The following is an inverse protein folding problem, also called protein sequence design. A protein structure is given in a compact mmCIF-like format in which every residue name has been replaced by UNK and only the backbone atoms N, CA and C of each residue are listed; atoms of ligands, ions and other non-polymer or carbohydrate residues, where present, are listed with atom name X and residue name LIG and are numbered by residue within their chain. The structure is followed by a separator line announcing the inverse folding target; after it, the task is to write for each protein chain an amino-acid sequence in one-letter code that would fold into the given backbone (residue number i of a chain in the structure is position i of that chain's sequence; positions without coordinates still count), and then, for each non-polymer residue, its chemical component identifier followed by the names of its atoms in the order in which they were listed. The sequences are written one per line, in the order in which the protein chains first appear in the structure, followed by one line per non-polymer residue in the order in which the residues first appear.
data_IF_021180812427
#
_entry.id   IF_021180812427
#
_cell.length_a   1.000
_cell.length_b   1.000
_cell.length_c   1.000
_cell.angle_alpha   90.00
_cell.angle_beta   90.00
_cell.angle_gamma   90.00
#
_symmetry.space_group_name_H-M   'P 1'
#
loop_
_entity.id
_entity.type
_entity.pdbx_description
1 polymer ?
#
# COMPACT_ATOMS: atom_id res chain seq x y z
N UNK A 1 12.62 -14.39 -8.86
CA UNK A 1 11.08 -13.87 -8.74
C UNK A 1 11.84 -12.41 -8.92
N UNK A 2 11.14 -11.07 -9.74
CA UNK A 2 11.29 -10.30 -10.29
C UNK A 2 11.16 -9.22 -8.60
N UNK A 3 12.26 -8.23 -8.51
CA UNK A 3 11.38 -7.02 -7.77
C UNK A 3 10.56 -6.79 -7.39
N UNK A 4 9.80 -6.49 -9.09
CA UNK A 4 8.08 -5.81 -9.09
C UNK A 4 7.12 -6.62 -8.15
N UNK A 5 7.26 -8.30 -8.82
CA UNK A 5 6.58 -9.26 -7.77
C UNK A 5 6.57 -9.04 -6.07
N UNK A 6 7.79 -9.20 -5.57
CA UNK A 6 8.50 -8.88 -4.69
C UNK A 6 7.38 -7.62 -4.00
N UNK A 7 7.45 -6.56 -4.29
CA UNK A 7 7.10 -5.65 -4.12
C UNK A 7 5.46 -5.34 -4.25
N UNK A 8 4.90 -5.82 -5.18
CA UNK A 8 3.58 -6.12 -4.97
C UNK A 8 2.96 -7.06 -3.94
N UNK A 9 3.62 -8.07 -3.87
CA UNK A 9 3.10 -8.83 -2.48
C UNK A 9 3.62 -8.46 -1.13
N UNK A 10 4.96 -7.74 -1.35
CA UNK A 10 4.90 -6.40 0.13
C UNK A 10 3.32 -6.13 0.55
N UNK A 11 3.22 -5.22 -0.75
CA UNK A 11 1.73 -4.28 -0.77
C UNK A 11 0.69 -4.81 -0.15
N UNK A 12 0.54 -5.93 -1.05
CA UNK A 12 -0.99 -6.90 -0.47
C UNK A 12 -0.74 -7.30 0.57
N UNK A 13 -0.26 -8.15 1.41
CA UNK A 13 0.14 -8.39 2.54
C UNK A 13 0.40 -7.57 3.59
N UNK A 14 0.94 -5.85 3.40
CA UNK A 14 1.23 -5.23 4.29
C UNK A 14 -0.40 -4.63 4.29
N UNK A 15 -1.04 -4.24 3.63
CA UNK A 15 -2.43 -3.70 3.54
C UNK A 15 -3.41 -4.65 4.14
N UNK A 16 -3.38 -5.52 4.48
CA UNK A 16 -3.83 -6.57 4.73
C UNK A 16 -4.02 -6.92 6.72
N UNK A 17 -2.90 -6.28 6.96
CA UNK A 17 -2.51 -6.01 8.24
C UNK A 17 -3.40 -5.13 9.19
N UNK A 18 -3.48 -4.66 10.44
CA UNK A 18 -4.09 -3.73 10.78
C UNK A 18 -3.14 -2.59 11.18
N UNK A 19 -2.11 -2.48 10.91
CA UNK A 19 -0.63 -1.60 10.81
C UNK A 19 -1.04 -1.30 9.48
N UNK A 20 -1.26 -1.63 8.43
CA UNK A 20 -1.17 -1.26 7.22
C UNK A 20 0.43 -1.67 7.01
N UNK A 21 0.81 -1.01 5.74
CA UNK A 21 2.38 -0.96 5.61
C UNK A 21 3.26 -0.05 5.75
N UNK A 22 4.29 -0.69 6.32
CA UNK A 22 5.04 1.34 6.67
C UNK A 22 6.16 1.40 5.61
N UNK A 23 5.73 2.65 5.16
CA UNK A 23 6.43 3.26 3.93
C UNK A 23 8.37 3.42 3.89
N UNK A 24 8.54 3.33 5.53
CA UNK A 24 10.18 3.67 5.87
C UNK A 24 10.93 2.44 5.50
N UNK A 25 10.13 1.19 6.13
CA UNK A 25 10.36 -0.07 5.85
C UNK A 25 10.37 -0.29 4.68
N UNK A 26 9.71 -0.45 3.71
CA UNK A 26 9.88 -0.54 2.14
C UNK A 26 10.70 0.04 1.78
N UNK A 27 10.63 1.50 1.80
CA UNK A 27 11.86 1.70 1.70
C UNK A 27 13.23 1.63 1.13
N UNK A 28 13.25 1.39 2.79
CA UNK A 28 14.94 0.56 3.20
C UNK A 28 15.14 -0.97 2.11
N UNK A 29 14.07 -1.74 2.42
CA UNK A 29 13.84 -2.91 1.25
C UNK A 29 13.85 -2.95 0.25
N UNK A 30 13.92 -1.86 -0.13
CA UNK A 30 13.77 -2.17 -2.09
C UNK A 30 14.18 -0.50 -2.67
N UNK A 31 14.46 0.49 -1.76
CA UNK A 31 15.26 1.43 -2.14
C UNK A 31 14.78 2.57 -3.17
N UNK A 32 12.92 2.35 -3.00
CA UNK A 32 12.38 3.25 -3.65
C UNK A 32 10.91 3.52 -2.43
N UNK A 33 10.44 4.67 -3.00
CA UNK A 33 9.24 5.46 -2.37
C UNK A 33 7.67 4.21 -2.79
N UNK A 34 7.51 3.86 -1.90
CA UNK A 34 6.21 3.01 -2.20
C UNK A 34 5.09 3.97 -3.54
N UNK A 35 4.81 5.09 -2.91
CA UNK A 35 4.02 6.12 -3.55
C UNK A 35 4.82 6.46 -5.60
N UNK A 36 5.61 6.13 -5.44
CA UNK A 36 6.38 5.93 -6.66
C UNK A 36 6.30 4.72 -7.27
N UNK A 37 5.91 3.82 -6.98
CA UNK A 37 5.64 2.17 -7.44
C UNK A 37 4.15 2.25 -7.88
N UNK A 38 3.48 2.78 -7.31
CA UNK A 38 2.15 2.00 -7.27
C UNK A 38 1.55 3.24 -6.95
N UNK A 39 -0.13 3.03 -7.47
CA UNK A 39 -0.86 4.66 -7.28
C UNK A 39 -1.19 4.33 -5.97
N UNK A 40 -0.54 5.16 -4.85
CA UNK A 40 -1.10 5.01 -3.39
C UNK A 40 -1.57 6.44 -3.79
N UNK A 41 -1.04 7.59 -4.25
CA UNK A 41 -1.22 9.09 -3.27
C UNK A 41 -2.43 9.16 -4.10
N UNK A 42 -3.31 9.07 -5.46
CA UNK A 42 -4.23 8.98 -5.39
C UNK A 42 -5.63 8.73 -4.54
N UNK A 43 -4.95 7.67 -4.64
CA UNK A 43 -5.81 6.95 -3.17
C UNK A 43 -6.04 7.51 -1.51
N UNK A 44 -5.15 7.93 -1.26
CA UNK A 44 -4.63 8.66 -0.36
C UNK A 44 -5.84 10.31 -0.56
N UNK A 45 -5.69 10.92 -1.77
CA UNK A 45 -6.78 12.02 -1.59
C UNK A 45 -8.18 11.50 -1.63
N UNK A 46 -8.46 10.77 -1.96
CA UNK A 46 -9.73 10.07 -1.91
C UNK A 46 -9.99 9.71 -0.46
N UNK A 47 -9.30 9.22 0.02
CA UNK A 47 -9.41 8.97 1.70
C UNK A 47 -9.91 7.81 1.69
N UNK A 48 -9.50 6.80 0.93
CA UNK A 48 -9.48 5.52 0.77
C UNK A 48 -8.67 4.56 1.99
N UNK A 49 -7.14 5.32 1.55
CA UNK A 49 -6.37 4.99 2.41
C UNK A 49 -6.03 5.83 2.99
N UNK A 50 -5.23 5.96 4.55
CA UNK A 50 -4.84 6.17 5.47
C UNK A 50 -3.48 6.44 5.51
N UNK A 51 -2.99 7.33 6.00
CA UNK A 51 -1.28 7.66 6.41
C UNK A 51 -1.79 7.73 8.02
N UNK A 52 -0.83 6.72 8.19
CA UNK A 52 -1.10 7.04 10.25
C UNK A 52 0.92 6.55 10.68
N UNK A 53 1.47 7.44 11.42
CA UNK A 53 2.64 7.12 11.97
C UNK A 53 3.69 6.65 10.71
N UNK A 54 3.75 7.09 9.27
CA UNK A 54 4.17 6.31 8.34
C UNK A 54 4.24 5.12 7.96
N UNK A 55 2.66 4.57 8.33
CA UNK A 55 2.02 3.54 8.11
C UNK A 55 1.09 3.22 6.65
N UNK A 56 1.02 2.96 5.49
CA UNK A 56 -0.38 3.15 4.76
C UNK A 56 -1.48 2.27 5.38
N UNK A 57 -2.39 2.25 5.33
CA UNK A 57 -3.40 1.16 5.44
C UNK A 57 -4.99 1.71 5.10
N UNK A 58 -5.70 0.62 5.10
CA UNK A 58 -7.09 1.22 4.10
C UNK A 58 -7.80 1.25 5.35
N UNK A 59 -8.63 2.32 5.36
CA UNK A 59 -9.55 2.56 6.14
C UNK A 59 -10.74 2.05 6.39
N UNK A 60 -10.84 1.78 7.76
CA UNK A 60 -12.01 0.56 8.33
C UNK A 60 -13.34 0.48 7.49
N UNK A 61 -13.93 1.51 7.27
CA UNK A 61 -14.91 1.80 6.42
C UNK A 61 -14.94 1.20 5.02
N UNK A 62 -13.66 1.12 4.06
CA UNK A 62 -13.11 0.75 2.99
C UNK A 62 -12.46 -0.65 2.85
N UNK A 63 -12.75 -1.80 4.05
CA UNK A 63 -12.01 -3.10 4.10
C UNK A 63 -12.58 -3.81 3.14
N UNK A 64 -14.03 -4.15 3.29
CA UNK A 64 -14.97 -4.42 2.59
C UNK A 64 -14.34 -4.59 0.87
N UNK A 65 -13.94 -3.84 0.29
CA UNK A 65 -13.61 -3.51 -1.18
C UNK A 65 -12.31 -3.47 -1.37
N UNK A 66 -11.21 -3.99 -0.46
CA UNK A 66 -9.84 -4.04 -0.12
C UNK A 66 -9.29 -4.46 -1.67
N UNK A 67 -10.33 -6.22 -1.98
CA UNK A 67 -9.59 -6.51 -3.84
C UNK A 67 -10.07 -5.49 -4.63
N UNK A 68 -10.99 -4.51 -5.11
CA UNK A 68 -11.10 -3.44 -6.03
C UNK A 68 -9.45 -2.12 -5.15
N UNK A 69 -9.26 -2.22 -4.02
CA UNK A 69 -8.22 -1.24 -4.00
C UNK A 69 -7.08 -1.61 -4.11
N UNK A 70 -6.70 -2.87 -3.76
CA UNK A 70 -5.82 -3.49 -4.61
C UNK A 70 -5.16 -3.65 -6.15
N UNK A 71 -6.16 -3.79 -6.67
CA UNK A 71 -6.18 -3.96 -8.16
C UNK A 71 -6.02 -2.47 -8.89
N UNK A 72 -6.66 -0.97 -7.93
CA UNK A 72 -6.40 -0.17 -8.03
C UNK A 72 -4.77 0.27 -8.03
N UNK A 73 -4.55 -0.08 -7.05
CA UNK A 73 -3.22 -0.12 -6.50
C UNK A 73 -2.02 -0.07 -7.59
N UNK A 74 -2.04 -1.79 -7.87
CA UNK A 74 -1.44 -2.82 -8.56
C UNK A 74 -1.26 -2.60 -10.04
N UNK A 75 -2.16 -1.64 -10.74
CA UNK A 75 -2.06 -0.86 -12.36
C UNK A 75 -1.01 -0.35 -12.36
#
# INVERSE_FOLDING_TARGET
MSKREDMENEVILGLRKLDGINVIDFYNKYNTNIQDEFNITPLLKKGILEMKNNNILIKESQIYVMNSILTEILK
#
